data_IF_125635221657
#
_entry.id   IF_125635221657
#
_cell.length_a   1.000
_cell.length_b   1.000
_cell.length_c   1.000
_cell.angle_alpha   90.00
_cell.angle_beta   90.00
_cell.angle_gamma   90.00
#
_symmetry.space_group_name_H-M   'P 1'
#
loop_
_entity.id
_entity.type
_entity.pdbx_description
1 polymer ?
#
# COMPACT_ATOMS: atom_id res chain seq x y z
N UNK A 1 10.30 -31.03 7.07
CA UNK A 1 10.24 -30.66 5.82
C UNK A 1 9.98 -29.58 5.13
N UNK A 2 11.08 -28.60 5.25
CA UNK A 2 11.46 -26.76 5.02
C UNK A 2 10.71 -26.60 3.86
N UNK A 3 9.58 -26.01 4.16
CA UNK A 3 9.35 -25.06 2.56
C UNK A 3 9.83 -24.26 2.77
N UNK A 4 11.29 -24.45 1.31
CA UNK A 4 11.79 -23.31 1.28
C UNK A 4 10.70 -21.97 0.46
N UNK A 5 10.85 -20.71 1.47
CA UNK A 5 10.24 -19.67 0.92
C UNK A 5 11.32 -19.41 -0.68
N UNK A 6 10.48 -19.52 -1.61
CA UNK A 6 11.66 -18.59 -2.88
C UNK A 6 12.23 -17.14 -2.91
N UNK A 7 11.79 -17.02 -1.46
CA UNK A 7 12.61 -15.14 -1.49
C UNK A 7 12.86 -14.86 -0.06
N UNK A 8 13.69 -14.39 0.31
CA UNK A 8 14.05 -14.16 1.24
C UNK A 8 13.33 -13.56 2.30
N UNK A 9 13.69 -12.95 3.36
CA UNK A 9 12.81 -12.99 4.73
C UNK A 9 12.93 -11.55 4.77
N UNK A 10 12.04 -10.45 4.95
CA UNK A 10 12.55 -8.98 4.82
C UNK A 10 12.91 -8.48 3.62
N UNK A 11 12.90 -9.14 2.51
CA UNK A 11 13.70 -8.49 1.01
C UNK A 11 12.49 -7.32 0.56
N UNK A 12 11.45 -8.13 0.25
CA UNK A 12 10.42 -7.34 -0.94
C UNK A 12 8.93 -7.42 -0.17
N UNK A 13 8.33 -6.30 -0.26
CA UNK A 13 6.89 -6.15 0.06
C UNK A 13 6.48 -5.65 -1.42
N UNK A 14 5.63 -6.80 -2.02
CA UNK A 14 4.41 -6.17 -3.31
C UNK A 14 3.38 -5.31 -2.75
N UNK A 15 3.41 -4.32 -3.65
CA UNK A 15 2.44 -3.55 -3.30
C UNK A 15 1.20 -3.13 -4.83
N UNK A 16 0.36 -3.04 -4.78
CA UNK A 16 -0.60 -2.75 -5.78
C UNK A 16 -2.40 -2.30 -5.18
N UNK A 17 -2.93 -1.98 -6.21
CA UNK A 17 -4.57 -1.64 -5.81
C UNK A 17 -5.29 -3.11 -6.49
N UNK A 18 -5.80 -3.21 -5.90
CA UNK A 18 -7.15 -3.94 -5.75
C UNK A 18 -7.93 -3.73 -7.58
N UNK A 19 -8.53 -4.31 -8.26
CA UNK A 19 -9.20 -3.76 -9.67
C UNK A 19 -10.76 -3.69 -8.75
N UNK A 20 -11.07 -4.77 -7.76
CA UNK A 20 -13.04 -4.53 -7.35
C UNK A 20 -12.32 -2.89 -5.80
N UNK A 21 -13.70 -2.26 -5.91
CA UNK A 21 -13.95 -1.20 -5.08
C UNK A 21 -14.68 -1.45 -4.59
N UNK A 22 -14.99 -0.59 -3.07
CA UNK A 22 -15.73 -0.57 -2.44
C UNK A 22 -16.68 1.02 -2.23
N UNK A 23 -17.95 0.53 -2.65
CA UNK A 23 -18.86 1.67 -2.70
C UNK A 23 -19.49 2.49 -0.59
N UNK A 24 -19.10 4.06 -0.88
CA UNK A 24 -19.42 4.89 0.19
C UNK A 24 -20.38 5.62 0.00
N UNK A 25 -21.67 5.89 0.96
CA UNK A 25 -22.57 6.36 0.68
C UNK A 25 -22.48 7.99 1.24
N UNK A 26 -22.57 9.00 0.82
CA UNK A 26 -22.78 10.12 1.85
C UNK A 26 -24.21 9.90 2.62
N UNK A 27 -24.32 10.37 3.52
CA UNK A 27 -25.33 10.04 4.71
C UNK A 27 -26.41 11.21 4.31
N UNK A 28 -25.84 12.29 3.45
CA UNK A 28 -26.76 13.76 3.83
C UNK A 28 -27.18 13.88 2.47
N UNK A 29 -26.27 13.89 1.34
CA UNK A 29 -26.65 13.62 -0.58
C UNK A 29 -27.36 11.87 -1.03
N UNK A 30 -26.98 11.26 -0.50
CA UNK A 30 -27.10 9.64 -1.23
C UNK A 30 -26.23 9.82 -2.47
N UNK A 31 -24.94 10.58 -2.14
CA UNK A 31 -23.94 10.34 -3.79
C UNK A 31 -23.13 9.06 -3.03
N UNK A 32 -22.43 8.43 -4.18
CA UNK A 32 -21.90 7.26 -4.14
C UNK A 32 -20.45 7.78 -4.24
N UNK A 33 -19.48 7.08 -3.57
CA UNK A 33 -18.27 7.64 -4.01
C UNK A 33 -17.52 6.38 -3.26
N UNK A 34 -16.20 6.04 -4.73
CA UNK A 34 -16.00 4.85 -4.57
C UNK A 34 -14.49 4.46 -4.19
N UNK A 35 -14.17 4.25 -3.28
CA UNK A 35 -13.02 3.71 -2.57
C UNK A 35 -12.19 2.53 -3.27
N UNK A 36 -10.87 2.99 -3.11
CA UNK A 36 -10.12 2.11 -3.46
C UNK A 36 -9.33 1.13 -2.79
N UNK A 37 -8.49 -0.01 -3.06
CA UNK A 37 -8.38 -1.07 -2.20
C UNK A 37 -6.69 -1.61 -2.22
N UNK A 38 -5.76 -0.98 -1.58
CA UNK A 38 -4.40 -0.74 -1.11
C UNK A 38 -4.03 -2.17 -0.57
N UNK A 39 -3.54 -2.79 -1.46
CA UNK A 39 -2.85 -3.94 -1.00
C UNK A 39 -1.09 -4.23 -1.07
N UNK A 40 -0.79 -4.47 0.06
CA UNK A 40 0.81 -4.58 0.23
C UNK A 40 1.02 -5.92 0.96
N UNK A 41 1.89 -6.85 0.22
CA UNK A 41 1.90 -8.45 0.63
C UNK A 41 3.50 -8.34 0.70
N UNK A 42 4.07 -9.23 2.23
CA UNK A 42 5.51 -9.51 2.46
C UNK A 42 5.62 -10.92 1.40
N UNK A 43 7.05 -10.79 0.55
CA UNK A 43 7.72 -11.99 -0.19
C UNK A 43 7.64 -13.20 0.53
N UNK A 44 8.10 -13.30 1.89
CA UNK A 44 8.49 -14.61 2.24
C UNK A 44 7.03 -15.22 3.06
N UNK A 45 6.87 -14.94 3.71
CA UNK A 45 5.51 -14.67 4.83
C UNK A 45 3.77 -14.94 4.08
N UNK A 46 4.26 -13.96 2.86
CA UNK A 46 2.58 -13.64 2.11
C UNK A 46 1.68 -12.95 3.65
N UNK A 47 2.29 -12.39 4.89
CA UNK A 47 1.37 -11.47 5.87
C UNK A 47 1.31 -10.45 4.72
N UNK A 48 -0.22 -9.76 4.82
CA UNK A 48 -0.66 -9.15 3.90
C UNK A 48 -1.52 -8.27 4.47
N UNK A 49 -1.49 -6.69 4.28
CA UNK A 49 -2.01 -5.14 4.61
C UNK A 49 -3.10 -5.00 3.83
N UNK A 50 -3.99 -4.57 3.85
CA UNK A 50 -5.06 -4.19 2.93
C UNK A 50 -5.76 -3.27 3.86
N UNK A 51 -6.05 -2.06 3.15
CA UNK A 51 -6.68 -0.59 3.78
C UNK A 51 -7.52 0.09 2.34
N UNK A 52 -8.49 0.64 2.44
CA UNK A 52 -9.38 1.46 1.83
C UNK A 52 -8.91 2.72 1.58
N UNK A 53 -8.61 3.25 0.37
CA UNK A 53 -8.43 4.38 0.61
C UNK A 53 -9.16 5.39 -1.04
N UNK A 54 -9.33 6.64 -0.51
CA UNK A 54 -10.34 7.52 -1.93
C UNK A 54 -9.75 7.46 -3.11
N UNK A 55 -8.21 7.29 -3.54
CA UNK A 55 -7.84 7.36 -4.99
C UNK A 55 -6.71 6.82 -4.74
N UNK A 56 -6.43 6.48 -6.08
CA UNK A 56 -5.05 5.69 -6.20
C UNK A 56 -3.94 7.16 -6.49
N UNK A 57 -3.98 8.17 -5.95
CA UNK A 57 -3.19 9.25 -6.19
C UNK A 57 -2.03 9.28 -5.46
N UNK A 58 -0.70 9.66 -5.67
CA UNK A 58 0.47 9.83 -5.04
C UNK A 58 0.33 9.95 -3.71
N UNK A 59 -0.18 11.50 -3.30
CA UNK A 59 -0.74 11.21 -1.38
C UNK A 59 -1.07 10.12 -0.68
N UNK A 60 -1.94 9.43 -1.21
CA UNK A 60 -2.50 8.34 -1.07
C UNK A 60 -2.08 7.34 -0.78
N UNK A 61 -1.01 6.66 -2.20
CA UNK A 61 -0.25 5.98 -2.34
C UNK A 61 1.05 5.77 -1.56
N UNK A 62 1.66 7.02 -1.31
CA UNK A 62 2.50 7.34 0.04
C UNK A 62 2.01 6.78 0.86
N UNK A 63 0.57 7.67 1.78
CA UNK A 63 0.09 7.38 2.85
C UNK A 63 -0.14 6.22 3.18
N UNK A 64 -0.62 5.00 2.30
CA UNK A 64 -0.85 3.66 2.62
C UNK A 64 0.56 2.80 2.58
N UNK A 65 1.82 3.57 2.19
CA UNK A 65 3.06 2.71 2.79
C UNK A 65 3.80 2.56 3.96
N UNK A 66 3.32 4.31 4.48
CA UNK A 66 3.49 4.44 5.77
C UNK A 66 2.70 3.89 6.78
N UNK A 67 1.32 3.32 6.51
CA UNK A 67 0.80 2.63 7.12
C UNK A 67 0.96 1.15 6.90
N UNK A 68 0.81 0.57 6.00
CA UNK A 68 1.39 -0.80 5.90
C UNK A 68 3.01 -1.08 6.57
N UNK A 69 3.64 -0.27 6.18
CA UNK A 69 5.13 -0.39 7.18
C UNK A 69 4.76 -0.16 8.69
N UNK A 70 3.90 0.94 9.84
CA UNK A 70 3.36 1.06 10.91
C UNK A 70 2.25 -0.44 11.11
N UNK A 71 1.73 -1.47 9.96
CA UNK A 71 1.26 -2.53 10.56
C UNK A 71 2.43 -3.61 10.45
N UNK A 72 3.60 -3.65 9.93
CA UNK A 72 4.34 -4.89 9.99
C UNK A 72 5.18 -4.27 10.64
N UNK A 73 5.11 -3.15 11.79
CA UNK A 73 6.31 -3.14 12.91
C UNK A 73 7.41 -2.63 11.82
N UNK A 74 7.90 -2.39 10.96
CA UNK A 74 9.09 -2.57 9.97
C UNK A 74 9.05 -2.36 8.67
N UNK A 75 10.24 -1.83 8.19
CA UNK A 75 10.54 -1.89 6.64
C UNK A 75 11.55 -2.76 6.10
N UNK A 76 10.61 -3.16 4.49
CA UNK A 76 11.18 -4.41 3.49
C UNK A 76 12.88 -3.39 3.37
N UNK A 77 13.32 -4.42 2.66
CA UNK A 77 14.67 -4.09 2.00
C UNK A 77 14.04 -3.08 0.61
N UNK A 78 13.18 -3.65 0.15
CA UNK A 78 12.68 -3.36 -1.68
C UNK A 78 10.87 -3.08 -1.27
N UNK A 79 10.98 -2.63 -2.53
CA UNK A 79 9.62 -2.10 -2.45
C UNK A 79 8.85 -2.56 -4.08
N UNK A 80 8.38 -3.62 -4.09
CA UNK A 80 8.05 -3.61 -5.68
C UNK A 80 6.58 -3.35 -5.85
N UNK A 81 6.20 -2.19 -6.50
CA UNK A 81 5.06 -2.10 -6.76
C UNK A 81 4.44 -2.10 -8.26
N UNK A 82 3.43 -3.09 -8.65
CA UNK A 82 2.99 -3.67 -10.13
C UNK A 82 2.35 -2.19 -10.30
N UNK A 83 2.81 -1.75 -11.54
CA UNK A 83 2.07 -0.94 -12.54
C UNK A 83 2.38 -0.86 -13.71
N UNK A 84 2.25 -1.98 -14.32
CA UNK A 84 2.36 -1.83 -16.41
C UNK A 84 1.13 -1.14 -17.09
N UNK A 85 0.07 -1.16 -15.93
CA UNK A 85 -1.59 -0.92 -16.89
C UNK A 85 -2.27 -0.18 -16.97
N UNK A 86 -2.78 0.45 -15.18
CA UNK A 86 -3.62 1.47 -14.76
C UNK A 86 -3.63 2.58 -15.57
N UNK A 87 -4.86 2.93 -16.17
CA UNK A 87 -4.54 4.13 -16.91
C UNK A 87 -4.38 5.20 -16.59
N UNK A 88 -3.63 5.57 -14.86
CA UNK A 88 -3.30 7.35 -14.71
C UNK A 88 -2.02 6.60 -14.04
N UNK A 89 -1.35 5.49 -14.20
CA UNK A 89 -0.01 5.25 -13.75
C UNK A 89 1.14 5.08 -14.84
N UNK A 90 0.96 4.77 -16.07
CA UNK A 90 1.74 4.57 -16.82
C UNK A 90 2.78 6.18 -17.03
N UNK A 91 2.07 7.55 -16.57
CA UNK A 91 2.57 8.43 -16.39
C UNK A 91 3.11 9.10 -15.18
N UNK A 92 3.10 8.57 -14.57
CA UNK A 92 3.47 8.24 -12.86
C UNK A 92 4.76 8.07 -13.08
N UNK A 93 5.24 7.16 -13.21
CA UNK A 93 6.37 6.30 -13.16
C UNK A 93 7.47 6.81 -14.11
N UNK A 94 7.33 8.09 -15.06
CA UNK A 94 8.14 8.71 -16.11
C UNK A 94 7.71 10.24 -15.37
N UNK A 95 6.79 10.85 -14.65
CA UNK A 95 6.67 12.07 -14.22
C UNK A 95 8.09 12.03 -13.11
N UNK A 96 8.61 12.90 -13.21
CA UNK A 96 10.10 13.62 -12.81
C UNK A 96 9.86 14.00 -11.18
N UNK A 97 8.57 14.12 -10.56
CA UNK A 97 7.77 14.99 -9.87
C UNK A 97 7.31 13.69 -8.61
N UNK A 98 6.94 12.89 -9.67
CA UNK A 98 6.44 11.58 -8.38
C UNK A 98 7.47 10.56 -8.09
N UNK A 99 8.34 10.31 -9.05
CA UNK A 99 9.68 9.57 -9.25
C UNK A 99 10.60 10.06 -7.51
N UNK A 100 10.47 11.55 -7.54
CA UNK A 100 11.28 12.26 -6.81
C UNK A 100 10.54 12.01 -5.13
N UNK A 101 9.24 12.20 -5.29
CA UNK A 101 8.24 11.89 -3.77
C UNK A 101 8.82 10.45 -3.81
N UNK A 102 8.68 9.51 -4.46
CA UNK A 102 8.60 8.29 -3.92
C UNK A 102 9.93 7.91 -3.53
N UNK A 103 10.97 8.55 -4.33
CA UNK A 103 12.66 8.13 -3.71
C UNK A 103 13.03 8.78 -2.54
N UNK A 104 12.08 10.45 -1.95
CA UNK A 104 12.20 10.55 -0.96
C UNK A 104 11.61 9.91 0.54
N UNK A 105 10.75 9.46 -0.35
CA UNK A 105 10.47 8.00 0.95
C UNK A 105 10.71 6.80 1.29
N UNK A 106 11.49 5.81 -0.03
CA UNK A 106 12.25 5.12 -0.05
C UNK A 106 13.33 6.15 0.83
N UNK A 107 14.14 6.64 0.28
CA UNK A 107 15.15 7.25 1.47
C UNK A 107 15.09 7.27 2.81
N UNK A 108 13.95 7.96 2.99
CA UNK A 108 13.51 8.23 4.61
C UNK A 108 13.33 6.73 5.30
N UNK A 109 12.78 5.91 5.14
CA UNK A 109 12.94 4.80 5.38
C UNK A 109 13.83 3.67 5.03
N UNK A 110 15.00 4.01 4.47
CA UNK A 110 16.33 3.19 3.40
C UNK A 110 15.97 1.77 3.14
N UNK A 111 15.36 2.15 2.19
CA UNK A 111 14.10 0.68 1.27
C UNK A 111 14.52 1.56 -0.32
N UNK A 112 14.88 -0.08 -0.89
CA UNK A 112 14.86 0.82 -2.62
C UNK A 112 13.40 0.71 -3.27
N UNK A 113 13.04 1.29 -4.53
CA UNK A 113 11.81 0.12 -5.32
C UNK A 113 12.65 0.35 -6.14
N UNK A 114 11.84 -0.85 -6.41
CA UNK A 114 12.01 -2.02 -7.79
C UNK A 114 10.86 -2.33 -8.12
N UNK A 115 10.51 -1.84 -9.42
CA UNK A 115 9.35 -1.93 -10.16
C UNK A 115 8.96 -3.52 -10.56
N UNK A 116 7.97 -3.95 -10.48
CA UNK A 116 8.15 -5.55 -11.15
C UNK A 116 8.17 -5.35 -12.55
N UNK A 117 9.06 -6.08 -13.10
CA UNK A 117 9.49 -6.25 -14.30
C UNK A 117 8.62 -6.72 -15.38
N UNK A 118 7.92 -6.16 -16.37
CA UNK A 118 7.31 -6.22 -17.24
C UNK A 118 7.47 -8.07 -17.64
N UNK A 119 7.20 -8.85 -18.02
CA UNK A 119 7.56 -10.06 -18.27
C UNK A 119 8.24 -11.07 -17.34
N UNK A 120 8.23 -10.92 -16.12
CA UNK A 120 8.87 -11.63 -14.86
C UNK A 120 7.53 -12.43 -14.42
N UNK A 121 7.26 -13.55 -14.36
CA UNK A 121 6.32 -14.16 -13.96
C UNK A 121 5.96 -14.24 -12.71
N UNK A 122 7.27 -14.54 -12.11
CA UNK A 122 7.11 -14.74 -10.31
C UNK A 122 6.93 -13.58 -9.53
N UNK A 123 6.97 -12.17 -10.25
CA UNK A 123 6.84 -10.86 -9.30
C UNK A 123 5.61 -10.75 -9.66
N UNK A 124 5.28 -11.05 -10.46
CA UNK A 124 3.86 -10.68 -10.89
C UNK A 124 2.44 -11.44 -10.28
N UNK A 125 2.84 -12.83 -10.56
CA UNK A 125 1.93 -13.83 -9.99
C UNK A 125 1.79 -13.69 -8.15
N UNK A 126 2.89 -13.39 -7.83
CA UNK A 126 2.50 -13.19 -6.06
C UNK A 126 1.87 -11.72 -5.62
N UNK A 127 1.60 -10.57 -6.80
CA UNK A 127 0.59 -9.21 -6.22
C UNK A 127 -0.29 -9.60 -6.50
N UNK A 128 -0.91 -10.50 -8.30
CA UNK A 128 -2.00 -11.21 -8.41
C UNK A 128 -2.76 -11.91 -7.80
N UNK A 129 -1.75 -12.91 -6.87
CA UNK A 129 -2.37 -13.85 -5.93
C UNK A 129 -2.95 -13.18 -4.77
N UNK A 130 -2.01 -12.00 -3.84
CA UNK A 130 -2.69 -11.26 -2.72
C UNK A 130 -3.60 -10.32 -3.04
N UNK A 131 -3.76 -9.95 -4.17
CA UNK A 131 -4.52 -9.19 -4.30
C UNK A 131 -6.02 -10.02 -4.97
N UNK A 132 -6.25 -11.50 -5.63
CA UNK A 132 -7.04 -12.03 -5.40
C UNK A 132 -7.79 -12.67 -3.84
N UNK A 133 -6.60 -12.55 -3.39
CA UNK A 133 -6.81 -13.33 -1.07
C UNK A 133 -7.36 -12.00 -1.00
N UNK A 134 -7.04 -10.54 -0.69
CA UNK A 134 -7.91 -9.57 -0.68
C UNK A 134 -9.26 -9.47 -1.09
N UNK A 135 -9.57 -9.75 -2.44
CA UNK A 135 -10.57 -9.73 -2.89
C UNK A 135 -11.76 -11.07 -2.70
N UNK A 136 -11.22 -11.97 -2.28
CA UNK A 136 -12.22 -13.16 -2.31
C UNK A 136 -12.12 -12.95 -0.63
N UNK A 137 -11.45 -12.75 0.33
CA UNK A 137 -11.21 -12.46 1.90
C UNK A 137 -12.24 -11.63 2.35
N UNK A 138 -12.23 -10.54 1.96
CA UNK A 138 -12.78 -9.22 1.99
C UNK A 138 -13.38 -8.89 1.84
N UNK A 139 -13.35 -8.24 0.09
CA UNK A 139 -14.19 -7.69 -0.31
C UNK A 139 -15.71 -8.32 -0.78
N UNK A 140 -15.07 -9.35 -1.47
CA UNK A 140 -16.69 -10.70 -1.35
C UNK A 140 -17.64 -10.70 -0.32
N UNK A 141 -17.09 -10.41 1.26
CA UNK A 141 -17.67 -10.23 2.33
C UNK A 141 -18.17 -8.77 2.80
N UNK A 142 -17.39 -7.61 2.13
CA UNK A 142 -17.98 -6.35 2.44
C UNK A 142 -19.11 -6.12 1.56
N UNK A 143 -19.23 -6.66 0.18
CA UNK A 143 -20.09 -6.70 -0.63
C UNK A 143 -21.73 -6.07 -0.31
N UNK A 144 -22.15 -6.60 0.43
CA UNK A 144 -23.63 -6.50 0.85
C UNK A 144 -23.71 -5.45 2.27
N UNK A 145 -22.67 -4.75 2.26
CA UNK A 145 -23.05 -3.77 3.40
C UNK A 145 -22.67 -2.46 2.60
N UNK A 146 -23.65 -1.48 3.63
CA UNK A 146 -23.11 -0.12 2.64
C UNK A 146 -22.64 0.48 4.05
N UNK A 147 -21.55 1.70 3.43
CA UNK A 147 -20.74 2.47 4.60
C UNK A 147 -20.71 3.67 4.05
N UNK A 148 -21.14 4.68 5.58
CA UNK A 148 -20.98 5.97 5.56
C UNK A 148 -19.89 6.76 5.44
N UNK A 149 -18.65 6.17 5.88
CA UNK A 149 -17.58 7.02 5.49
C UNK A 149 -16.71 5.64 5.07
N UNK A 150 -15.11 6.44 4.78
CA UNK A 150 -13.95 5.54 4.79
C UNK A 150 -13.53 5.17 5.69
N UNK A 151 -13.41 5.33 7.24
CA UNK A 151 -12.90 5.05 8.40
C UNK A 151 -13.43 3.35 8.29
N UNK A 152 -15.72 3.97 8.39
CA UNK A 152 -16.16 2.73 8.48
C UNK A 152 -15.67 0.90 7.33
N UNK A 153 -15.60 1.68 6.46
CA UNK A 153 -14.63 0.09 5.37
C UNK A 153 -13.28 -0.05 6.04
N UNK A 154 -12.42 0.55 6.62
CA UNK A 154 -11.06 0.12 7.37
C UNK A 154 -11.63 -0.58 8.50
N UNK A 155 -12.55 0.30 9.40
CA UNK A 155 -12.97 -0.51 10.31
C UNK A 155 -13.43 -2.09 10.05
N UNK A 156 -14.30 -2.37 9.20
CA UNK A 156 -14.60 -3.47 8.54
C UNK A 156 -13.59 -4.73 8.23
N UNK A 157 -12.62 -4.05 7.53
CA UNK A 157 -11.50 -4.63 6.72
C UNK A 157 -10.66 -5.08 7.92
N UNK A 158 -9.86 -4.46 8.48
CA UNK A 158 -9.64 -5.22 10.10
C UNK A 158 -9.53 -6.66 10.62
N UNK A 159 -10.98 -6.83 11.22
CA UNK A 159 -11.37 -8.36 11.63
C UNK A 159 -11.24 -9.11 10.44
N UNK A 160 -11.69 -8.78 8.86
CA UNK A 160 -11.14 -9.80 8.03
C UNK A 160 -9.77 -10.13 7.87
N UNK A 161 -9.42 -9.02 7.50
CA UNK A 161 -7.19 -8.76 7.63
C UNK A 161 -6.93 -9.57 8.55
N UNK A 162 -7.55 -10.03 9.96
CA UNK A 162 -7.00 -10.71 11.10
C UNK A 162 -7.07 -12.08 10.84
N UNK A 163 -8.27 -12.71 10.27
CA UNK A 163 -8.35 -13.80 9.70
C UNK A 163 -7.69 -14.14 8.54
N UNK A 164 -7.95 -13.68 7.65
CA UNK A 164 -7.31 -13.81 6.11
C UNK A 164 -5.28 -14.28 6.76
N UNK A 165 -4.85 -13.68 7.81
CA UNK A 165 -3.71 -13.98 8.14
C UNK A 165 -2.96 -15.08 9.49
N UNK A 166 -4.19 -14.79 10.12
CA UNK A 166 -4.24 -15.97 11.11
C UNK A 166 -4.66 -17.34 10.69
N UNK A 167 -5.17 -17.33 9.58
CA UNK A 167 -5.29 -18.62 8.93
C UNK A 167 -4.35 -19.80 8.28
N UNK A 168 -4.56 -20.94 8.94
CA UNK A 168 -3.98 -21.79 8.63
C UNK A 168 -3.62 -21.78 7.23
N UNK A 169 -2.28 -21.79 6.72
CA UNK A 169 -2.42 -22.92 5.02
C UNK A 169 -2.04 -24.34 5.01
N UNK A 170 -3.31 -25.02 4.85
CA UNK A 170 -3.17 -26.70 4.69
C UNK A 170 -1.47 -27.11 4.18
N UNK A 171 -1.16 -26.74 3.14
CA UNK A 171 -0.10 -27.09 2.67
C UNK A 171 1.32 -26.76 3.67
N UNK A 172 1.02 -25.40 3.84
CA UNK A 172 2.31 -25.10 4.87
C UNK A 172 2.66 -25.32 6.77
N UNK A 173 1.35 -25.94 6.63
CA UNK A 173 0.77 -25.88 8.70
C UNK A 173 0.91 -25.04 9.48
N UNK A 174 0.78 -23.64 8.73
CA UNK A 174 1.57 -22.45 9.60
C UNK A 174 0.33 -21.39 8.83
N UNK A 175 0.23 -20.71 10.16
CA UNK A 175 -0.73 -18.74 9.24
C UNK A 175 0.35 -18.00 8.58
N UNK A 176 -0.34 -17.15 8.39
CA UNK A 176 0.81 -16.42 7.15
C UNK A 176 1.29 -15.17 8.66
N UNK A 177 0.58 -14.78 9.51
CA UNK A 177 0.96 -14.44 10.40
C UNK A 177 2.07 -15.17 11.65
N UNK A 178 2.22 -16.39 11.76
CA UNK A 178 3.09 -17.21 12.13
C UNK A 178 4.19 -16.73 11.33
N UNK A 179 4.06 -17.13 9.62
CA UNK A 179 5.16 -17.10 9.29
C UNK A 179 6.02 -15.75 8.90
N UNK A 180 4.88 -14.52 9.27
CA UNK A 180 5.59 -13.45 9.64
C UNK A 180 6.52 -13.11 10.74
N UNK A 181 6.18 -13.79 11.60
CA UNK A 181 6.83 -13.52 13.49
C UNK A 181 8.53 -14.51 13.33
N UNK A 182 7.98 -15.25 12.37
CA UNK A 182 9.40 -16.71 12.32
C UNK A 182 10.34 -15.99 11.08
N UNK A 183 9.56 -15.38 9.97
CA UNK A 183 10.73 -15.35 8.93
C UNK A 183 10.59 -13.78 9.22
N UNK A 184 10.06 -12.64 8.64
CA UNK A 184 9.76 -11.44 7.84
C UNK A 184 10.28 -10.52 8.88
N UNK A 185 9.54 -10.60 10.57
CA UNK A 185 9.51 -9.96 11.47
C UNK A 185 11.03 -9.89 11.94
N UNK A 186 11.65 -10.92 11.94
CA UNK A 186 13.32 -10.28 12.64
C UNK A 186 14.67 -9.77 11.54
N UNK A 187 14.25 -9.94 9.85
CA UNK A 187 14.53 -9.65 8.90
C UNK A 187 14.25 -7.77 8.56
N UNK A 188 12.91 -7.63 8.99
CA UNK A 188 12.77 -6.13 8.68
C UNK A 188 13.48 -5.17 9.34
N UNK A 189 13.87 -4.11 9.06
CA UNK A 189 14.65 -2.47 9.01
C UNK A 189 13.58 -2.09 10.24
N UNK A 190 14.19 -1.45 11.34
CA UNK A 190 13.60 -0.73 12.12
C UNK A 190 12.73 0.15 11.46
N UNK A 191 11.31 0.81 11.85
CA UNK A 191 10.97 2.00 11.73
C UNK A 191 11.73 3.26 11.91
N UNK A 192 12.11 4.44 11.72
CA UNK A 192 12.44 5.27 11.53
C UNK A 192 11.69 6.00 12.77
N UNK A 193 11.84 6.87 13.65
CA UNK A 193 10.84 7.47 14.84
C UNK A 193 10.07 8.42 14.46
N UNK A 194 10.22 9.30 13.30
CA UNK A 194 8.85 9.76 12.46
C UNK A 194 8.96 9.43 11.90
N UNK A 195 7.38 9.16 11.10
CA UNK A 195 7.08 8.86 10.22
C UNK A 195 7.26 9.81 8.55
N UNK A 196 7.59 9.69 7.72
CA UNK A 196 7.56 10.40 6.64
C UNK A 196 6.48 11.11 6.12
N UNK A 197 6.22 12.42 6.01
CA UNK A 197 5.27 13.35 5.32
C UNK A 197 5.12 13.71 4.57
N UNK A 198 4.38 13.62 3.43
CA UNK A 198 3.87 14.15 2.11
C UNK A 198 4.06 15.06 1.84
N UNK A 199 4.55 15.76 1.11
CA UNK A 199 5.08 17.29 0.55
C UNK A 199 5.03 17.36 -0.76
N UNK A 200 3.81 18.57 -1.18
CA UNK A 200 3.93 19.01 -2.61
C UNK A 200 4.70 20.08 -3.32
N UNK A 201 5.50 19.98 -4.32
CA UNK A 201 6.43 20.97 -4.31
C UNK A 201 5.85 21.81 -5.52
N UNK A 202 5.47 23.15 -5.57
CA UNK A 202 4.65 23.70 -6.40
C UNK A 202 5.76 24.73 -7.16
N UNK A 203 6.76 24.25 -8.40
CA UNK A 203 7.67 24.92 -8.81
C UNK A 203 6.61 26.52 -9.61
N UNK A 204 7.03 27.45 -9.17
CA UNK A 204 6.36 28.59 -9.89
C UNK A 204 7.63 29.65 -10.26
N UNK A 205 7.62 30.19 -11.93
CA UNK A 205 7.98 30.71 -12.19
C UNK A 205 7.65 32.58 -11.87
N UNK A 206 8.56 33.23 -10.60
CA UNK A 206 8.73 34.22 -10.71
C UNK A 206 8.97 35.14 -11.91
N UNK A 207 7.80 36.15 -12.54
CA UNK A 207 8.19 37.10 -13.82
C UNK A 207 8.60 38.23 -12.56
N UNK A 208 9.52 39.05 -13.47
CA UNK A 208 10.63 39.94 -12.89
C UNK A 208 9.56 40.94 -11.54
N UNK A 209 8.34 40.81 -11.57
CA UNK A 209 7.48 41.84 -10.99
C UNK A 209 6.64 41.04 -9.98
N UNK A 210 7.27 40.02 -8.75
CA UNK A 210 6.35 39.32 -7.95
C UNK A 210 6.87 39.46 -6.74
N UNK A 211 5.69 40.45 -6.40
CA UNK A 211 5.73 40.43 -4.80
C UNK A 211 5.45 39.27 -4.48
N UNK A 212 5.73 38.01 -4.03
CA UNK A 212 5.14 36.69 -3.27
C UNK A 212 3.90 37.47 -1.71
N UNK A 213 3.18 36.36 -2.23
CA UNK A 213 1.43 36.61 -1.65
C UNK A 213 2.46 36.05 0.47
N UNK A 214 2.40 36.79 1.24
CA UNK A 214 2.55 36.38 2.40
C UNK A 214 2.54 34.91 2.40
N UNK A 215 3.55 34.05 3.09
CA UNK A 215 3.07 32.90 3.48
C UNK A 215 2.01 32.37 4.20
N UNK A 216 1.34 31.41 3.18
CA UNK A 216 -0.13 30.79 3.83
C UNK A 216 0.44 29.76 4.67
N UNK A 217 0.51 29.92 5.92
CA UNK A 217 0.67 29.25 7.21
C UNK A 217 0.51 27.67 6.59
N UNK A 218 1.55 27.04 6.87
CA UNK A 218 1.04 25.47 6.80
C UNK A 218 0.03 24.92 7.96
N UNK A 219 -1.33 24.65 7.16
CA UNK A 219 -2.31 24.12 8.09
C UNK A 219 -1.89 22.03 8.02
N UNK A 220 -0.65 22.26 9.23
CA UNK A 220 -0.94 20.85 9.29
C UNK A 220 -2.11 20.00 9.10
N UNK A 221 -2.56 19.11 8.33
CA UNK A 221 -3.77 18.36 8.27
C UNK A 221 -3.55 16.67 8.72
#
# INVERSE_FOLDING_TARGET
MHAFTERAAGERLFVDYAGHTVDVVCPKTGEVRTAQIFVATLGASNDTYVEATWTQSLPDWMSSHVRAFTFFSGVPAQLVPDNLKAGVTKACFYNPAINRTYGDMANHYDTAIIPARPHKPKDKAKVEGAVLLAERWILARLRNQRFFGLDEVNAAIRPLLEQLNGKITRHLGASRRDLFERLDRPALKALPVAPYVYAEWKQWCAGLDYDLPPETSLSLM
#
